data_IF_804045556287
#
_entry.id   IF_804045556287
#
_cell.length_a   1.000
_cell.length_b   1.000
_cell.length_c   1.000
_cell.angle_alpha   90.00
_cell.angle_beta   90.00
_cell.angle_gamma   90.00
#
_symmetry.space_group_name_H-M   'P 1'
#
loop_
_entity.id
_entity.type
_entity.pdbx_description
1 polymer ?
#
# COMPACT_ATOMS: atom_id res chain seq x y z
N UNK A 1 14.61 14.45 5.03
CA UNK A 1 13.70 13.83 4.36
C UNK A 1 14.35 13.12 3.42
N UNK A 2 13.84 11.75 3.11
CA UNK A 2 14.50 10.93 2.58
C UNK A 2 14.34 10.62 1.05
N UNK A 3 14.83 11.45 0.31
CA UNK A 3 15.00 11.36 -1.74
C UNK A 3 14.81 10.26 -2.19
N UNK A 4 15.12 8.70 -1.99
CA UNK A 4 15.74 8.00 -3.00
C UNK A 4 14.09 7.12 -2.68
N UNK A 5 14.10 7.04 -3.84
CA UNK A 5 12.87 5.99 -4.14
C UNK A 5 12.66 4.88 -4.84
N UNK A 6 13.66 4.86 -5.55
CA UNK A 6 14.61 3.33 -6.59
C UNK A 6 13.95 1.80 -5.31
N UNK A 7 13.38 1.11 -5.87
CA UNK A 7 12.93 -0.10 -5.23
C UNK A 7 13.56 -0.60 -6.67
N UNK A 8 14.79 -2.05 -5.96
CA UNK A 8 14.64 -3.00 -7.13
C UNK A 8 13.81 -4.06 -6.99
N UNK A 9 13.72 -4.52 -7.87
CA UNK A 9 12.61 -5.44 -7.80
C UNK A 9 13.29 -7.06 -8.82
N UNK A 10 13.51 -7.69 -7.69
CA UNK A 10 14.33 -9.30 -8.30
C UNK A 10 13.24 -9.86 -8.50
N UNK A 11 12.90 -10.32 -10.06
CA UNK A 11 11.78 -11.17 -10.62
C UNK A 11 12.64 -12.54 -11.00
N UNK A 12 13.97 -12.80 -11.00
CA UNK A 12 14.63 -13.68 -11.45
C UNK A 12 14.49 -14.70 -10.55
N UNK A 13 13.89 -16.24 -11.15
CA UNK A 13 13.39 -16.92 -10.31
C UNK A 13 15.14 -18.23 -10.16
N UNK A 14 14.62 -17.93 -8.83
CA UNK A 14 16.60 -18.91 -8.43
C UNK A 14 17.78 -18.05 -8.20
N UNK A 15 16.82 -16.49 -7.92
CA UNK A 15 18.02 -14.90 -8.20
C UNK A 15 18.58 -14.72 -6.69
N UNK A 16 20.10 -15.51 -6.42
CA UNK A 16 20.42 -15.10 -5.04
C UNK A 16 21.22 -13.43 -4.89
N UNK A 17 20.92 -13.21 -3.54
CA UNK A 17 21.22 -11.43 -3.20
C UNK A 17 22.92 -11.43 -2.86
N UNK A 18 24.02 -11.02 -2.82
CA UNK A 18 24.97 -10.52 -1.91
C UNK A 18 25.41 -9.35 -1.93
N UNK A 19 26.41 -8.95 -1.15
CA UNK A 19 26.87 -7.84 -0.86
C UNK A 19 28.39 -8.04 -1.87
N UNK A 20 28.52 -6.98 -2.39
CA UNK A 20 30.14 -6.88 -2.88
C UNK A 20 30.79 -5.10 -3.16
N UNK A 21 31.57 -4.61 -1.87
CA UNK A 21 31.46 -3.82 -1.64
C UNK A 21 30.18 -2.79 -0.91
N UNK A 22 30.05 -2.06 -1.69
CA UNK A 22 29.09 -0.94 -1.42
C UNK A 22 27.69 -1.46 -2.84
N UNK A 23 28.08 -2.79 -2.96
CA UNK A 23 26.48 -2.69 -4.22
C UNK A 23 26.25 -4.16 -3.77
N UNK A 24 25.10 -4.51 -4.17
CA UNK A 24 24.10 -5.45 -3.81
C UNK A 24 23.98 -6.88 -5.72
N UNK A 25 24.78 -7.02 -5.30
CA UNK A 25 25.05 -8.54 -6.88
C UNK A 25 24.02 -9.01 -6.84
N UNK A 26 22.98 -9.49 -7.79
CA UNK A 26 21.92 -10.17 -8.31
C UNK A 26 22.92 -11.57 -9.04
N UNK A 27 22.85 -12.88 -8.33
CA UNK A 27 23.22 -13.99 -9.11
C UNK A 27 22.30 -15.17 -9.28
N UNK A 28 22.56 -15.88 -10.35
CA UNK A 28 22.14 -17.05 -10.62
C UNK A 28 22.81 -18.25 -10.70
N UNK A 29 23.26 -19.48 -9.94
CA UNK A 29 23.68 -20.54 -10.25
C UNK A 29 25.14 -20.12 -10.41
N UNK A 30 25.52 -19.22 -9.60
CA UNK A 30 27.24 -18.39 -8.81
C UNK A 30 27.59 -17.73 -10.28
N UNK A 31 26.70 -17.26 -11.54
CA UNK A 31 26.72 -16.00 -12.18
C UNK A 31 26.33 -14.88 -12.05
N UNK A 32 26.71 -13.85 -12.20
CA UNK A 32 26.60 -12.64 -11.95
C UNK A 32 25.66 -12.01 -12.85
N UNK A 33 24.27 -11.30 -12.51
CA UNK A 33 23.21 -11.60 -13.78
C UNK A 33 23.56 -10.01 -13.52
N UNK A 34 23.36 -8.77 -12.72
CA UNK A 34 23.10 -7.72 -12.27
C UNK A 34 23.76 -7.31 -11.03
N UNK A 35 24.12 -5.88 -10.89
CA UNK A 35 24.64 -5.17 -9.96
C UNK A 35 24.42 -3.83 -9.83
N UNK A 36 23.86 -3.39 -8.48
CA UNK A 36 23.65 -2.30 -8.34
C UNK A 36 23.71 -1.54 -7.08
N UNK A 37 24.73 -0.30 -6.82
CA UNK A 37 25.00 0.85 -5.94
C UNK A 37 23.85 0.37 -5.25
N UNK A 38 23.98 -0.05 -3.72
CA UNK A 38 23.33 0.31 -2.32
C UNK A 38 22.70 1.70 -2.19
N UNK A 39 23.05 2.68 -2.14
CA UNK A 39 23.64 4.61 -2.12
C UNK A 39 22.23 4.70 -2.85
N UNK A 40 22.13 3.88 -3.77
CA UNK A 40 21.00 4.46 -5.41
C UNK A 40 19.28 3.81 -4.75
N UNK A 41 19.36 2.94 -4.01
CA UNK A 41 18.29 1.91 -3.07
C UNK A 41 17.72 2.40 -2.24
N UNK A 42 16.07 2.45 -1.90
CA UNK A 42 15.63 3.09 -1.01
C UNK A 42 14.75 1.69 -0.19
N UNK A 43 14.78 0.20 -1.37
CA UNK A 43 14.08 -0.67 -0.93
C UNK A 43 14.53 -1.92 -1.77
N UNK A 44 14.69 -3.79 -1.70
CA UNK A 44 14.74 -3.99 -2.56
C UNK A 44 13.53 -5.24 -2.14
N UNK A 45 13.26 -5.89 -3.26
CA UNK A 45 12.18 -6.90 -3.08
C UNK A 45 12.33 -7.92 -3.95
N UNK A 46 12.76 -8.89 -3.46
CA UNK A 46 12.83 -10.10 -4.01
C UNK A 46 12.02 -11.31 -4.17
N UNK A 47 11.20 -11.56 -5.39
CA UNK A 47 10.80 -12.56 -5.54
C UNK A 47 11.37 -13.85 -5.86
N UNK A 48 12.17 -14.25 -4.95
CA UNK A 48 12.55 -15.50 -4.82
C UNK A 48 12.43 -16.71 -3.96
N UNK A 49 13.26 -17.71 -4.09
CA UNK A 49 13.22 -18.12 -2.53
C UNK A 49 14.80 -18.86 -2.41
N UNK A 50 15.63 -18.41 -3.11
CA UNK A 50 17.06 -18.14 -3.19
C UNK A 50 17.44 -17.47 -2.08
N UNK A 51 17.30 -16.42 -1.54
CA UNK A 51 17.24 -15.01 -0.33
C UNK A 51 18.48 -14.68 -1.21
N UNK A 52 18.97 -13.91 0.54
CA UNK A 52 20.20 -12.87 0.41
C UNK A 52 21.39 -13.33 1.90
N UNK A 53 22.55 -13.24 1.36
CA UNK A 53 23.84 -13.22 2.18
C UNK A 53 23.26 -12.46 3.69
N UNK A 54 23.39 -12.66 5.02
CA UNK A 54 23.66 -12.33 5.99
C UNK A 54 24.61 -10.61 5.83
N UNK A 55 25.94 -10.66 5.19
CA UNK A 55 26.31 -9.40 4.86
C UNK A 55 25.70 -8.48 4.14
N UNK A 56 24.80 -8.96 3.12
CA UNK A 56 23.91 -8.19 2.41
C UNK A 56 22.44 -7.33 3.31
N UNK A 57 21.89 -8.09 4.43
CA UNK A 57 21.16 -8.01 5.16
C UNK A 57 21.37 -6.87 6.33
N UNK A 58 22.12 -7.23 6.89
CA UNK A 58 23.11 -6.25 7.58
C UNK A 58 23.39 -4.75 6.80
N UNK A 59 23.94 -4.67 5.96
CA UNK A 59 24.48 -3.49 4.97
C UNK A 59 23.14 -2.74 4.83
N UNK A 60 21.99 -3.24 4.13
CA UNK A 60 20.69 -3.02 3.89
C UNK A 60 19.89 -2.17 5.49
N UNK A 61 19.86 -2.87 6.87
CA UNK A 61 19.53 -2.84 8.26
C UNK A 61 20.19 -1.48 8.23
N UNK A 62 21.71 -1.34 8.32
CA UNK A 62 22.01 0.06 8.44
C UNK A 62 21.63 0.98 7.68
N UNK A 63 21.83 0.92 6.67
CA UNK A 63 21.26 2.21 5.90
C UNK A 63 19.51 2.47 5.68
N UNK A 64 18.98 1.21 6.22
CA UNK A 64 17.89 1.57 6.12
C UNK A 64 16.52 1.51 4.93
N UNK A 65 17.84 0.63 4.07
CA UNK A 65 17.29 -0.28 2.96
C UNK A 65 16.31 -1.12 3.25
N UNK A 66 14.80 -0.73 2.52
CA UNK A 66 13.82 -2.41 3.29
C UNK A 66 14.13 -3.24 2.34
N UNK A 67 14.85 -4.77 3.05
CA UNK A 67 14.41 -5.81 2.46
C UNK A 67 13.52 -6.59 2.51
N UNK A 68 12.91 -7.24 1.65
CA UNK A 68 12.14 -7.82 1.86
C UNK A 68 11.91 -8.71 0.84
N UNK A 69 11.57 -10.20 0.78
CA UNK A 69 11.40 -11.32 0.32
C UNK A 69 9.75 -11.90 0.18
N UNK A 70 9.49 -12.34 -1.71
CA UNK A 70 8.05 -12.34 -1.45
C UNK A 70 8.54 -13.82 -2.11
N UNK A 71 7.57 -14.88 -2.38
CA UNK A 71 7.31 -16.13 -3.30
C UNK A 71 7.21 -15.59 -4.58
N UNK A 72 7.67 -16.10 -5.70
CA UNK A 72 7.38 -15.62 -7.20
C UNK A 72 6.37 -15.25 -7.63
N UNK A 73 5.10 -15.78 -6.95
CA UNK A 73 3.99 -15.19 -7.45
C UNK A 73 3.16 -13.86 -6.56
N UNK A 74 4.27 -13.21 -5.78
CA UNK A 74 3.78 -11.81 -4.91
C UNK A 74 3.63 -12.23 -3.10
N UNK A 75 3.16 -13.35 -3.29
CA UNK A 75 3.25 -13.49 -2.00
C UNK A 75 4.24 -13.04 -0.58
N UNK A 76 4.19 -12.10 0.07
CA UNK A 76 4.76 -12.11 1.57
C UNK A 76 5.28 -13.01 2.07
N UNK A 77 6.58 -12.88 2.17
CA UNK A 77 7.48 -14.34 3.03
C UNK A 77 7.89 -13.92 4.41
N UNK A 78 8.85 -12.90 4.11
CA UNK A 78 9.29 -11.97 5.29
C UNK A 78 10.11 -10.94 4.74
N UNK A 79 10.60 -10.23 5.76
CA UNK A 79 11.10 -8.49 5.58
C UNK A 79 12.75 -8.65 6.90
N UNK A 80 13.71 -8.30 6.32
CA UNK A 80 14.96 -7.99 7.01
C UNK A 80 14.54 -6.47 7.67
N UNK A 81 14.44 -6.94 9.08
CA UNK A 81 14.76 -5.62 10.22
C UNK A 81 15.88 -5.83 10.91
N UNK A 82 16.95 -4.93 10.68
CA UNK A 82 17.76 -4.90 11.90
C UNK A 82 17.77 -4.26 12.98
N UNK A 83 18.63 -3.97 13.83
CA UNK A 83 18.79 -3.50 15.11
C UNK A 83 17.62 -2.07 15.28
N UNK A 84 16.85 -2.32 16.25
CA UNK A 84 15.72 -1.31 16.74
C UNK A 84 16.16 -0.07 16.99
N UNK A 85 16.62 0.74 16.30
CA UNK A 85 16.99 2.25 16.44
C UNK A 85 16.52 3.31 16.77
N UNK A 86 15.00 2.76 16.99
CA UNK A 86 13.71 4.35 17.32
C UNK A 86 14.05 4.86 18.42
N UNK A 87 13.11 5.39 19.11
CA UNK A 87 12.85 6.33 20.43
C UNK A 87 12.22 5.13 20.87
N UNK A 88 12.44 4.63 21.87
CA UNK A 88 11.82 3.76 22.99
C UNK A 88 10.80 4.70 23.51
N UNK A 89 10.29 5.38 23.42
CA UNK A 89 9.68 6.95 24.14
C UNK A 89 8.57 6.59 22.91
N UNK A 90 9.09 6.88 22.07
CA UNK A 90 7.78 6.76 20.97
C UNK A 90 6.98 5.41 21.09
N UNK A 91 7.34 4.36 20.85
CA UNK A 91 6.96 2.95 20.70
C UNK A 91 6.00 2.91 22.32
N UNK A 92 6.84 3.08 23.41
CA UNK A 92 5.85 3.23 24.87
C UNK A 92 4.57 4.37 24.69
N UNK A 93 4.50 5.47 23.81
CA UNK A 93 3.32 6.29 23.51
C UNK A 93 2.63 5.45 22.66
N UNK A 94 3.19 4.91 21.84
CA UNK A 94 2.27 4.33 20.57
C UNK A 94 1.30 3.12 21.44
N UNK A 95 2.30 2.01 22.44
CA UNK A 95 1.49 1.05 23.18
C UNK A 95 0.33 1.46 23.90
N UNK A 96 0.46 2.70 24.12
CA UNK A 96 -0.76 3.10 25.52
C UNK A 96 -1.26 3.91 24.91
N UNK A 97 -1.44 4.37 23.11
CA UNK A 97 -2.34 4.70 22.74
C UNK A 97 -3.21 3.30 22.41
N UNK A 98 -2.73 2.25 21.77
CA UNK A 98 -2.99 1.53 20.93
C UNK A 98 -4.25 0.61 22.61
N UNK A 99 -3.47 0.40 23.50
CA UNK A 99 -4.30 0.02 25.04
C UNK A 99 -5.44 0.92 25.58
N UNK A 100 -5.29 2.17 24.94
CA UNK A 100 -6.74 3.20 25.46
C UNK A 100 -7.52 3.13 23.91
N UNK A 101 -9.08 2.37 24.44
CA UNK A 101 -9.66 2.27 22.96
C UNK A 101 -10.39 4.01 22.46
N UNK A 102 -10.08 4.90 23.37
CA UNK A 102 -10.31 5.86 23.01
C UNK A 102 -9.74 7.11 22.32
N UNK A 103 -7.96 6.71 22.84
CA UNK A 103 -7.42 6.97 21.99
C UNK A 103 -7.15 6.08 20.42
N UNK A 104 -6.71 5.36 20.42
CA UNK A 104 -7.46 4.05 18.96
C UNK A 104 -8.09 4.57 18.28
N UNK A 105 -9.32 4.87 18.85
CA UNK A 105 -10.79 5.35 17.66
C UNK A 105 -10.35 6.94 17.42
N UNK A 106 -9.53 7.72 18.49
CA UNK A 106 -9.52 9.21 17.64
C UNK A 106 -8.35 8.90 16.79
N UNK A 107 -7.17 8.30 16.63
CA UNK A 107 -6.15 7.88 15.47
C UNK A 107 -7.40 7.49 14.44
N UNK A 108 -7.64 6.00 14.89
CA UNK A 108 -8.35 5.06 13.49
C UNK A 108 -9.41 6.41 12.62
N UNK A 109 -10.33 6.86 13.11
CA UNK A 109 -11.08 7.71 13.12
C UNK A 109 -10.56 8.79 11.83
N UNK A 110 -9.57 9.72 11.75
CA UNK A 110 -9.11 10.10 11.35
C UNK A 110 -8.39 9.45 9.86
N UNK A 111 -7.77 8.11 9.92
CA UNK A 111 -7.67 7.51 8.94
C UNK A 111 -8.30 7.04 7.98
N UNK A 112 -9.94 6.63 8.73
CA UNK A 112 -11.06 5.97 8.12
C UNK A 112 -11.74 7.67 7.20
N UNK A 113 -11.53 8.41 8.21
CA UNK A 113 -11.90 9.82 7.60
C UNK A 113 -11.62 9.94 5.89
N UNK A 114 -10.01 9.71 6.04
CA UNK A 114 -9.22 9.71 4.62
C UNK A 114 -9.25 9.20 3.72
N UNK A 115 -9.65 7.39 4.26
CA UNK A 115 -10.15 6.77 3.25
C UNK A 115 -11.21 6.73 2.50
N UNK A 116 -12.04 7.10 3.28
CA UNK A 116 -13.67 7.54 2.94
C UNK A 116 -13.44 8.68 1.92
N UNK A 117 -12.43 9.92 1.83
CA UNK A 117 -12.40 11.40 1.49
C UNK A 117 -11.73 11.00 0.16
N UNK A 118 -11.09 10.04 0.13
CA UNK A 118 -10.08 9.72 -1.38
C UNK A 118 -10.71 8.44 -1.77
N UNK A 119 -11.88 7.55 -1.36
CA UNK A 119 -12.45 6.66 -2.13
C UNK A 119 -13.69 7.59 -2.35
N UNK A 120 -14.40 8.91 -2.34
CA UNK A 120 -15.37 9.11 -2.93
C UNK A 120 -14.58 10.18 -4.10
N UNK A 121 -13.26 10.66 -3.87
CA UNK A 121 -12.51 11.68 -4.77
C UNK A 121 -12.51 10.65 -6.13
N UNK A 122 -11.70 9.66 -5.62
CA UNK A 122 -11.69 8.16 -6.98
C UNK A 122 -13.16 8.39 -7.34
N UNK A 123 -13.87 8.58 -7.54
CA UNK A 123 -15.13 8.18 -8.22
C UNK A 123 -15.64 9.72 -9.10
N UNK A 124 -15.54 10.69 -8.24
CA UNK A 124 -15.70 11.83 -8.28
C UNK A 124 -14.92 12.44 -9.33
N UNK A 125 -13.82 11.96 -9.51
CA UNK A 125 -12.83 11.70 -10.61
C UNK A 125 -13.09 11.14 -11.89
N UNK A 126 -13.12 9.82 -11.72
CA UNK A 126 -14.02 9.44 -12.82
C UNK A 126 -15.24 10.10 -13.33
N UNK A 127 -16.28 10.34 -12.61
CA UNK A 127 -17.41 10.85 -12.88
C UNK A 127 -17.15 12.42 -13.94
N UNK A 128 -16.56 12.83 -13.74
CA UNK A 128 -15.83 14.09 -13.93
C UNK A 128 -15.27 14.05 -15.24
N UNK A 129 -14.48 13.46 -15.63
CA UNK A 129 -13.42 12.96 -16.65
C UNK A 129 -14.05 11.75 -17.76
N UNK A 130 -14.81 10.97 -17.16
CA UNK A 130 -15.48 10.27 -18.30
C UNK A 130 -17.24 9.99 -18.17
N UNK A 131 -17.75 10.88 -17.31
CA UNK A 131 -19.26 11.49 -17.67
C UNK A 131 -20.22 11.47 -18.35
N UNK A 132 -19.37 11.01 -20.04
CA UNK A 132 -20.07 10.31 -20.78
C UNK A 132 -20.43 8.87 -21.18
N UNK A 133 -19.28 8.17 -20.42
CA UNK A 133 -19.20 6.50 -20.59
C UNK A 133 -19.70 6.17 -19.75
N UNK A 134 -19.95 6.26 -18.38
CA UNK A 134 -20.70 5.85 -17.19
C UNK A 134 -21.60 6.63 -16.59
N UNK A 135 -22.68 5.69 -15.20
CA UNK A 135 -23.75 6.21 -15.09
C UNK A 135 -23.29 7.03 -14.03
N UNK A 136 -23.61 8.62 -14.36
CA UNK A 136 -23.20 9.73 -13.41
C UNK A 136 -24.07 9.58 -12.42
N UNK A 137 -25.65 8.71 -12.12
CA UNK A 137 -26.17 9.17 -11.66
C UNK A 137 -26.19 7.98 -10.06
N UNK A 138 -25.77 6.68 -10.82
CA UNK A 138 -24.92 5.67 -9.86
C UNK A 138 -24.08 6.22 -9.25
N UNK A 139 -22.95 7.16 -10.03
CA UNK A 139 -21.55 7.25 -9.28
C UNK A 139 -22.22 8.52 -7.95
N UNK A 140 -22.87 9.19 -8.50
CA UNK A 140 -23.67 10.34 -7.74
C UNK A 140 -24.19 10.13 -6.50
N UNK A 141 -25.25 8.84 -6.27
CA UNK A 141 -25.78 7.97 -5.45
C UNK A 141 -24.70 7.81 -4.20
N UNK A 142 -23.63 6.93 -4.87
CA UNK A 142 -22.34 6.28 -4.32
C UNK A 142 -21.28 7.46 -3.52
N UNK A 143 -21.36 8.97 -4.11
CA UNK A 143 -20.62 9.75 -3.53
C UNK A 143 -21.19 10.32 -2.45
N UNK A 144 -22.64 10.57 -2.59
CA UNK A 144 -23.88 10.97 -1.48
C UNK A 144 -23.49 10.36 -0.24
N UNK A 145 -23.73 8.52 -0.30
CA UNK A 145 -23.66 7.93 0.79
C UNK A 145 -22.38 8.22 1.34
N UNK A 146 -21.09 8.23 0.75
CA UNK A 146 -20.03 8.18 1.59
C UNK A 146 -19.84 9.69 1.85
N UNK A 147 -20.35 10.85 1.31
CA UNK A 147 -20.41 11.57 2.17
C UNK A 147 -21.32 11.60 3.46
N UNK A 148 -22.48 11.07 3.20
CA UNK A 148 -23.64 11.03 4.59
C UNK A 148 -22.81 10.49 5.61
N UNK A 149 -21.50 9.73 5.57
CA UNK A 149 -20.60 8.77 6.44
C UNK A 149 -19.50 10.09 7.76
N UNK A 150 -19.47 10.95 6.95
CA UNK A 150 -18.57 11.88 7.04
C UNK A 150 -18.37 12.44 8.86
N UNK A 151 -20.10 12.73 9.01
CA UNK A 151 -19.62 13.54 10.16
C UNK A 151 -20.16 12.30 11.32
N UNK A 152 -20.61 11.05 10.96
CA UNK A 152 -20.64 9.78 11.49
C UNK A 152 -19.17 9.07 12.26
N UNK A 153 -18.52 9.32 11.29
CA UNK A 153 -17.07 9.08 11.62
C UNK A 153 -16.28 10.04 12.02
N UNK A 154 -16.49 11.47 12.08
CA UNK A 154 -15.80 12.37 12.81
C UNK A 154 -15.90 12.41 14.20
N UNK A 155 -17.51 11.63 14.60
CA UNK A 155 -17.70 12.47 16.00
C UNK A 155 -17.67 10.92 16.70
N UNK A 156 -17.57 9.52 15.90
CA UNK A 156 -17.53 8.20 16.20
C UNK A 156 -16.12 8.11 17.82
N UNK A 157 -16.77 7.48 18.70
CA UNK A 157 -15.76 7.34 20.02
C UNK A 157 -15.49 5.55 20.28
N UNK A 158 -16.26 5.15 19.23
CA UNK A 158 -16.26 3.63 19.57
C UNK A 158 -15.55 2.56 17.98
N UNK A 159 -14.42 2.09 18.41
CA UNK A 159 -13.85 1.29 17.47
C UNK A 159 -15.11 0.31 16.28
N UNK A 160 -15.86 0.01 17.29
CA UNK A 160 -16.70 -1.42 16.48
C UNK A 160 -17.52 -0.54 15.76
N UNK A 161 -18.02 0.38 16.27
CA UNK A 161 -19.27 1.42 15.62
C UNK A 161 -18.20 2.20 14.17
N UNK A 162 -17.19 2.35 14.44
CA UNK A 162 -16.17 3.17 13.33
C UNK A 162 -15.87 1.89 12.34
N UNK A 163 -16.26 0.72 12.32
CA UNK A 163 -15.71 -0.21 11.61
C UNK A 163 -16.49 -0.44 10.57
N UNK A 164 -17.78 -0.06 11.56
CA UNK A 164 -19.63 -0.66 10.86
C UNK A 164 -19.69 0.74 9.75
N UNK A 165 -19.21 2.09 10.15
CA UNK A 165 -19.07 2.97 9.21
C UNK A 165 -18.28 2.60 8.06
N UNK A 166 -16.73 2.40 8.39
CA UNK A 166 -15.90 1.93 7.44
C UNK A 166 -16.36 0.84 6.58
N UNK A 167 -17.13 -0.23 6.77
CA UNK A 167 -17.46 -1.19 6.23
C UNK A 167 -18.35 -0.57 5.18
N UNK A 168 -19.15 0.30 5.81
CA UNK A 168 -20.91 0.63 4.85
C UNK A 168 -19.66 1.85 4.00
N UNK A 169 -18.87 2.48 4.15
CA UNK A 169 -18.23 3.32 2.98
C UNK A 169 -17.85 2.16 2.11
N UNK A 170 -16.76 1.53 2.44
CA UNK A 170 -16.11 0.31 1.58
C UNK A 170 -17.30 0.14 0.47
N UNK A 171 -18.42 -0.74 1.20
CA UNK A 171 -19.11 -1.11 0.34
C UNK A 171 -20.03 0.12 -0.76
N UNK A 172 -20.08 0.74 -0.31
CA UNK A 172 -21.05 2.56 -1.39
C UNK A 172 -19.36 2.48 -2.26
N UNK A 173 -17.87 2.68 -1.91
CA UNK A 173 -17.38 2.52 -2.92
C UNK A 173 -17.18 1.67 -3.73
N UNK A 174 -17.30 0.29 -2.90
CA UNK A 174 -17.06 -1.04 -4.31
C UNK A 174 -18.39 -1.48 -4.78
N UNK A 175 -19.06 -0.70 -4.63
CA UNK A 175 -20.67 -1.08 -5.45
C UNK A 175 -20.59 -0.37 -6.68
N UNK A 176 -20.09 0.41 -7.02
CA UNK A 176 -19.27 1.19 -8.49
C UNK A 176 -18.57 1.20 -8.62
N UNK A 177 -17.75 0.34 -8.29
CA UNK A 177 -15.75 -0.01 -8.68
C UNK A 177 -15.32 -0.41 -9.83
N UNK A 178 -16.73 -1.22 -10.30
CA UNK A 178 -16.69 -1.89 -11.99
C UNK A 178 -16.96 -0.91 -12.71
N UNK A 179 -17.90 0.00 -12.41
CA UNK A 179 -18.52 1.43 -13.24
C UNK A 179 -17.19 2.51 -13.86
N UNK A 180 -16.18 2.13 -12.58
CA UNK A 180 -14.68 2.88 -13.55
C UNK A 180 -13.73 2.21 -13.99
N UNK A 181 -14.37 1.00 -14.25
CA UNK A 181 -13.74 -0.03 -15.75
C UNK A 181 -14.51 0.32 -17.12
N UNK A 182 -13.33 1.18 -17.31
CA UNK A 182 -14.06 1.85 -18.83
C UNK A 182 -13.76 0.89 -20.23
N UNK A 183 -12.53 0.09 -19.92
CA UNK A 183 -12.63 -0.86 -21.16
C UNK A 183 -12.06 -2.62 -20.81
N UNK A 184 -12.39 -3.37 -21.84
CA UNK A 184 -12.38 -4.85 -21.81
C UNK A 184 -12.99 -5.27 -20.77
N UNK A 185 -14.30 -5.56 -20.56
CA UNK A 185 -15.15 -5.43 -19.43
C UNK A 185 -15.45 -7.24 -19.25
N UNK A 186 -14.86 -7.78 -20.76
CA UNK A 186 -15.24 -9.19 -20.55
C UNK A 186 -14.49 -9.89 -19.94
N UNK A 187 -13.12 -9.45 -19.98
CA UNK A 187 -11.88 -10.15 -18.90
C UNK A 187 -11.59 -9.19 -17.51
N UNK A 188 -12.16 -7.95 -18.05
CA UNK A 188 -11.75 -6.98 -16.56
C UNK A 188 -13.27 -6.63 -15.51
N UNK A 189 -13.70 -7.13 -14.97
CA UNK A 189 -14.97 -7.23 -14.19
C UNK A 189 -14.67 -6.96 -12.73
N UNK A 190 -15.25 -6.65 -11.83
CA UNK A 190 -15.72 -6.36 -10.51
C UNK A 190 -16.77 -6.57 -9.75
N UNK A 191 -16.93 -7.99 -9.49
CA UNK A 191 -18.34 -8.31 -8.63
C UNK A 191 -18.41 -8.11 -7.03
N UNK A 192 -17.65 -8.40 -6.82
CA UNK A 192 -17.25 -8.82 -5.36
C UNK A 192 -15.46 -8.61 -4.90
N UNK A 193 -15.33 -8.64 -3.46
CA UNK A 193 -14.08 -9.08 -3.27
C UNK A 193 -13.54 -10.20 -2.76
N UNK A 194 -12.64 -11.02 -3.74
CA UNK A 194 -12.17 -12.14 -3.41
C UNK A 194 -10.43 -11.63 -3.31
N UNK A 195 -9.88 -12.78 -2.00
CA UNK A 195 -8.83 -12.23 -1.65
C UNK A 195 -7.36 -13.51 -1.49
N UNK A 196 -8.25 -14.57 -1.26
CA UNK A 196 -7.33 -15.84 -0.93
C UNK A 196 -8.08 -17.08 -1.15
N UNK A 197 -7.76 -17.67 -2.80
CA UNK A 197 -7.45 -16.95 -3.67
C UNK A 197 -8.11 -15.82 -4.17
N UNK A 198 -7.55 -14.76 -5.19
CA UNK A 198 -8.55 -14.10 -6.21
C UNK A 198 -9.10 -14.69 -7.18
N UNK A 199 -10.05 -14.61 -7.69
CA UNK A 199 -10.69 -15.17 -7.91
C UNK A 199 -11.05 -14.67 -9.82
N UNK A 200 -10.82 -13.41 -9.73
CA UNK A 200 -10.77 -12.41 -11.37
C UNK A 200 -9.39 -11.96 -11.26
N UNK A 201 -9.24 -11.30 -12.46
CA UNK A 201 -8.25 -10.24 -12.74
C UNK A 201 -8.01 -8.90 -12.16
N UNK A 202 -8.90 -8.63 -11.96
CA UNK A 202 -9.11 -7.08 -11.51
C UNK A 202 -8.80 -7.70 -9.60
N UNK A 203 -9.30 -8.44 -8.82
CA UNK A 203 -8.94 -8.94 -7.61
C UNK A 203 -7.51 -9.29 -7.28
N UNK A 204 -7.00 -10.13 -8.40
CA UNK A 204 -5.80 -10.33 -8.97
C UNK A 204 -4.86 -9.11 -9.21
N UNK A 205 -4.67 -8.32 -9.64
CA UNK A 205 -4.45 -6.86 -9.40
C UNK A 205 -4.23 -5.87 -8.45
N UNK A 206 -5.43 -5.78 -7.52
CA UNK A 206 -5.88 -4.94 -6.42
C UNK A 206 -5.00 -5.70 -4.78
N UNK A 207 -5.03 -7.51 -5.24
CA UNK A 207 -4.25 -8.13 -3.90
C UNK A 207 -3.14 -8.06 -4.04
N UNK A 208 -2.07 -7.61 -4.87
CA UNK A 208 -0.92 -7.61 -5.49
C UNK A 208 -0.49 -5.88 -5.46
N UNK A 209 -1.34 -5.14 -5.48
CA UNK A 209 -1.34 -3.46 -5.35
C UNK A 209 -1.06 -3.91 -3.78
N UNK A 210 -2.11 -4.04 -3.15
CA UNK A 210 -2.55 -3.66 -1.12
C UNK A 210 -0.93 -4.56 -0.65
N UNK A 211 -0.44 -5.56 -1.49
CA UNK A 211 0.99 -6.32 -0.90
C UNK A 211 2.01 -5.25 -1.10
N UNK A 212 2.15 -4.90 -1.83
CA UNK A 212 3.32 -3.70 -2.67
C UNK A 212 3.11 -2.14 -1.13
N UNK A 213 1.54 -1.83 -1.54
CA UNK A 213 1.46 -0.76 -0.75
C UNK A 213 1.60 -1.12 0.96
N UNK A 214 1.30 -2.39 1.10
CA UNK A 214 1.68 -2.59 3.14
C UNK A 214 3.02 -2.72 3.46
N UNK A 215 3.53 -3.47 2.47
CA UNK A 215 5.20 -3.13 2.51
C UNK A 215 5.43 -1.72 2.47
N UNK A 216 5.41 -0.74 2.04
CA UNK A 216 5.70 0.52 1.50
C UNK A 216 5.31 1.01 3.10
N UNK A 217 4.19 0.63 3.64
CA UNK A 217 3.43 1.43 4.45
C UNK A 217 4.00 0.50 6.40
N UNK A 218 4.52 -0.49 6.39
CA UNK A 218 5.25 -1.25 7.22
C UNK A 218 7.01 -0.74 7.29
N UNK A 219 7.74 -0.33 5.68
CA UNK A 219 8.42 -0.34 5.88
C UNK A 219 8.76 1.41 6.64
N UNK A 220 7.99 2.41 6.07
CA UNK A 220 7.43 3.71 6.54
C UNK A 220 7.51 3.56 8.04
N UNK A 221 6.84 3.30 8.82
CA UNK A 221 6.49 2.77 10.00
C UNK A 221 7.84 2.69 10.93
N UNK A 222 8.39 1.59 10.37
CA UNK A 222 9.67 1.03 10.83
C UNK A 222 11.12 2.35 11.35
N UNK A 223 10.81 2.63 9.79
CA UNK A 223 12.22 4.16 9.61
C UNK A 223 11.81 5.35 10.36
N UNK A 224 10.61 5.60 10.92
CA UNK A 224 10.18 6.60 11.79
C UNK A 224 10.52 6.07 13.59
N UNK A 225 10.92 4.63 13.92
CA UNK A 225 10.67 4.08 14.77
C UNK A 225 9.49 3.51 15.51
N UNK A 226 7.91 3.63 14.80
CA UNK A 226 7.12 2.92 15.07
C UNK A 226 6.87 1.39 15.09
N UNK A 227 6.18 0.57 15.87
CA UNK A 227 5.95 -1.25 15.44
C UNK A 227 5.03 -1.01 14.63
N UNK A 228 5.05 -1.51 13.18
CA UNK A 228 4.38 -1.62 12.00
C UNK A 228 3.19 -2.63 12.67
N UNK A 229 3.34 -3.57 13.57
CA UNK A 229 2.00 -4.87 13.69
C UNK A 229 1.33 -4.12 15.15
N UNK A 230 1.40 -3.18 15.49
CA UNK A 230 0.51 -2.63 17.00
C UNK A 230 -0.17 -1.38 16.26
N UNK A 231 -1.72 -1.59 15.58
CA UNK A 231 -2.58 -0.91 15.08
C UNK A 231 -3.44 -0.69 16.25
N UNK A 232 -3.88 0.70 15.30
CA UNK A 232 -5.25 1.49 16.40
C UNK A 232 -7.01 0.85 16.08
N UNK A 233 -7.04 0.62 14.81
CA UNK A 233 -7.99 0.41 13.90
C UNK A 233 -8.60 -1.50 14.47
N UNK A 234 -6.88 -2.00 13.58
CA UNK A 234 -6.82 -3.60 13.38
C UNK A 234 -6.38 -3.83 14.68
N UNK A 235 -7.27 -5.26 14.89
CA UNK A 235 -7.29 -5.45 16.22
C UNK A 235 -5.66 -6.73 15.86
N UNK A 236 -5.19 -6.68 17.18
CA UNK A 236 -3.72 -7.52 16.93
C UNK A 236 -3.78 -8.94 16.66
N UNK A 237 -3.48 -9.59 15.73
CA UNK A 237 -3.24 -10.87 15.37
C UNK A 237 -1.31 -11.16 15.16
N UNK A 238 -1.08 -12.44 15.43
CA UNK A 238 0.08 -12.96 14.85
C UNK A 238 0.36 -12.83 13.97
N UNK A 239 1.51 -12.05 13.44
CA UNK A 239 2.22 -12.04 11.89
C UNK A 239 1.25 -10.79 11.25
N UNK A 240 0.49 -10.29 11.81
CA UNK A 240 -0.55 -9.28 10.87
C UNK A 240 0.12 -8.03 11.20
N UNK A 241 0.41 -6.96 10.55
CA UNK A 241 0.57 -5.70 10.75
C UNK A 241 -0.04 -4.76 10.43
N UNK A 242 -0.59 -4.63 11.87
CA UNK A 242 -1.50 -3.98 11.96
C UNK A 242 -1.47 -2.56 11.77
N UNK A 243 -0.83 -1.82 12.30
CA UNK A 243 -0.50 -0.78 11.92
C UNK A 243 0.00 -0.04 10.40
N UNK A 244 0.12 -0.55 9.67
CA UNK A 244 0.66 -0.96 8.20
C UNK A 244 -0.41 -1.05 7.50
N UNK A 245 -1.72 -1.73 8.19
CA UNK A 245 -2.76 -2.11 7.50
C UNK A 245 -3.74 -0.72 7.78
N UNK A 246 -3.75 -0.18 8.97
CA UNK A 246 -4.30 0.88 9.04
C UNK A 246 -3.65 2.34 8.33
N UNK A 247 -2.55 2.64 8.22
CA UNK A 247 -1.80 3.64 7.41
C UNK A 247 -2.19 3.76 6.07
N UNK A 248 -2.12 1.91 5.45
CA UNK A 248 -2.71 2.05 4.33
C UNK A 248 -3.99 2.09 3.73
N UNK A 249 -4.71 2.45 4.56
CA UNK A 249 -6.48 2.33 4.36
C UNK A 249 -6.71 3.97 3.71
N UNK A 250 -6.07 4.75 4.08
CA UNK A 250 -5.52 6.42 3.92
C UNK A 250 -5.55 6.61 1.84
N UNK A 251 -4.95 5.45 1.72
CA UNK A 251 -3.74 5.44 -0.05
C UNK A 251 -4.23 4.39 -0.75
N UNK A 252 -5.30 3.26 0.13
CA UNK A 252 -5.81 2.67 -0.86
C UNK A 252 -6.49 3.06 -1.82
N UNK A 253 -7.77 4.09 -2.12
CA UNK A 253 -8.56 3.85 -2.90
C UNK A 253 -7.75 5.38 -3.84
N UNK A 254 -6.79 6.08 -3.41
CA UNK A 254 -5.70 7.16 -4.35
C UNK A 254 -5.16 6.88 -4.83
N UNK A 255 -3.98 5.91 -4.11
CA UNK A 255 -3.08 5.28 -5.06
C UNK A 255 -3.17 4.04 -5.58
N UNK A 256 -4.05 2.76 -5.02
CA UNK A 256 -3.27 1.26 -5.06
C UNK A 256 -4.43 0.75 -6.67
N UNK A 257 -6.11 1.52 -5.83
CA UNK A 257 -7.02 1.06 -6.22
C UNK A 257 -7.15 1.71 -8.27
N UNK A 258 -6.77 3.36 -7.80
CA UNK A 258 -6.59 4.20 -9.39
C UNK A 258 -5.55 3.88 -10.06
N UNK A 259 -4.71 3.44 -9.23
CA UNK A 259 -3.26 2.60 -10.51
C UNK A 259 -4.12 1.33 -10.91
N UNK A 260 -4.41 0.23 -10.17
CA UNK A 260 -4.55 -0.92 -11.02
C UNK A 260 -5.80 -0.24 -11.94
N UNK A 261 -6.93 0.53 -12.06
CA UNK A 261 -7.49 1.10 -12.88
C UNK A 261 -7.35 1.73 -14.09
N UNK A 262 -6.35 2.43 -13.25
CA UNK A 262 -5.12 3.23 -15.03
C UNK A 262 -4.92 2.12 -15.64
N UNK A 263 -4.13 0.68 -15.26
CA UNK A 263 -3.59 -0.22 -15.77
C UNK A 263 -4.48 -0.70 -17.27
N UNK A 264 -5.74 -1.21 -16.09
CA UNK A 264 -6.90 -1.69 -17.17
C UNK A 264 -7.06 -0.67 -18.34
N UNK A 265 -7.76 0.92 -17.73
CA UNK A 265 -8.18 1.99 -18.68
C UNK A 265 -6.63 2.41 -19.96
N UNK A 266 -5.58 2.42 -19.44
CA UNK A 266 -4.48 2.41 -20.50
C UNK A 266 -4.11 1.20 -21.18
N UNK A 267 -4.84 0.13 -20.68
CA UNK A 267 -4.24 -1.22 -21.54
C UNK A 267 -2.52 -1.41 -21.43
N UNK A 268 -2.40 -1.30 -20.20
CA UNK A 268 -0.75 -1.18 -19.47
C UNK A 268 -0.96 -3.03 -19.69
N UNK A 269 -1.32 -3.38 -18.71
CA UNK A 269 -2.07 -4.63 -18.18
C UNK A 269 -3.37 -5.57 -18.95
N UNK A 270 -3.12 -5.98 -19.98
CA UNK A 270 -4.32 -6.91 -20.70
C UNK A 270 -4.26 -8.28 -20.53
N UNK A 271 -5.94 -9.21 -20.75
CA UNK A 271 -6.04 -10.24 -20.55
C UNK A 271 -4.61 -11.47 -20.24
N UNK A 272 -3.83 -11.31 -21.04
CA UNK A 272 -2.96 -12.13 -21.80
C UNK A 272 -1.44 -12.15 -20.80
N UNK A 273 -1.64 -11.07 -19.54
CA UNK A 273 -1.00 -11.09 -18.83
C UNK A 273 -1.14 -11.90 -17.04
N UNK A 274 -2.35 -12.87 -17.80
CA UNK A 274 -2.80 -13.53 -16.13
C UNK A 274 -2.76 -14.97 -16.63
N UNK A 275 -2.87 -15.66 -15.86
CA UNK A 275 -3.04 -17.17 -15.81
C UNK A 275 -3.91 -17.75 -14.63
N UNK A 276 -4.86 -18.73 -15.30
CA UNK A 276 -5.88 -19.30 -14.34
C UNK A 276 -5.38 -20.75 -14.09
N UNK A 277 -5.80 -20.79 -12.79
CA UNK A 277 -5.24 -22.09 -12.23
C UNK A 277 -6.45 -23.06 -12.10
N UNK A 278 -5.63 -24.41 -11.32
CA UNK A 278 -6.69 -25.55 -11.72
C UNK A 278 -7.88 -25.12 -10.43
N UNK A 279 -7.01 -24.66 -9.58
CA UNK A 279 -7.61 -24.12 -8.20
C UNK A 279 -8.89 -22.73 -8.39
N UNK A 280 -8.99 -22.30 -9.80
CA UNK A 280 -9.74 -21.53 -9.95
C UNK A 280 -9.05 -19.63 -9.13
N UNK A 281 -8.05 -20.02 -9.30
CA UNK A 281 -7.36 -18.97 -8.70
C UNK A 281 -6.32 -17.69 -9.79
N UNK A 282 -6.66 -16.80 -9.96
CA UNK A 282 -5.98 -16.08 -11.30
C UNK A 282 -4.95 -15.24 -10.31
N UNK A 283 -3.68 -15.40 -11.45
CA UNK A 283 -2.41 -14.69 -10.86
C UNK A 283 -1.99 -13.77 -12.43
N UNK A 284 -0.64 -12.83 -12.12
CA UNK A 284 -0.30 -12.46 -13.05
C UNK A 284 0.63 -13.41 -13.52
N UNK A 285 1.24 -13.59 -14.44
CA UNK A 285 2.38 -14.03 -15.52
C UNK A 285 3.59 -13.62 -15.21
N UNK A 286 4.33 -14.17 -14.97
CA UNK A 286 5.82 -12.96 -15.52
C UNK A 286 6.03 -11.86 -16.06
N UNK A 287 5.16 -12.01 -16.90
CA UNK A 287 5.47 -10.91 -17.81
C UNK A 287 4.38 -9.61 -17.36
N UNK A 288 3.10 -10.06 -17.01
CA UNK A 288 2.08 -9.11 -16.66
C UNK A 288 2.71 -8.75 -15.10
N UNK A 289 3.31 -9.19 -14.23
CA UNK A 289 4.43 -9.11 -12.89
C UNK A 289 5.47 -8.02 -13.69
N UNK A 290 6.05 -8.02 -14.34
CA UNK A 290 7.21 -7.05 -14.58
C UNK A 290 6.61 -6.04 -15.24
N UNK A 291 5.36 -6.11 -16.39
CA UNK A 291 5.25 -4.77 -17.01
C UNK A 291 4.36 -3.94 -15.16
N UNK A 292 3.52 -5.16 -14.55
CA UNK A 292 2.90 -3.92 -13.38
C UNK A 292 3.97 -3.55 -12.33
N UNK A 293 5.28 -3.71 -11.89
CA UNK A 293 6.17 -3.56 -11.23
C UNK A 293 6.93 -2.08 -11.84
N UNK A 294 6.91 -2.54 -12.93
CA UNK A 294 7.28 -1.01 -13.49
C UNK A 294 6.85 0.05 -13.67
N UNK A 295 5.72 -0.24 -13.72
CA UNK A 295 4.13 0.56 -13.80
C UNK A 295 4.08 0.89 -12.51
N UNK A 296 4.08 0.12 -11.41
CA UNK A 296 4.26 1.01 -9.75
C UNK A 296 5.34 1.56 -9.01
N UNK A 297 6.74 1.11 -10.35
CA UNK A 297 8.02 1.89 -9.99
C UNK A 297 7.37 3.38 -10.21
N UNK A 298 7.23 3.26 -11.58
CA UNK A 298 6.87 4.88 -12.03
C UNK A 298 5.65 5.67 -11.61
N UNK A 299 4.82 5.22 -10.73
CA UNK A 299 3.74 5.87 -10.24
C UNK A 299 4.35 5.99 -9.04
N UNK A 300 5.02 5.81 -8.47
CA UNK A 300 5.90 5.96 -6.87
C UNK A 300 6.06 7.45 -7.48
N UNK A 301 7.32 7.99 -8.52
CA UNK A 301 7.97 8.70 -8.73
C UNK A 301 6.87 10.08 -9.36
N UNK A 302 5.89 9.88 -9.04
CA UNK A 302 5.02 11.04 -9.82
C UNK A 302 4.97 11.88 -8.90
N UNK A 303 4.93 13.24 -9.02
CA UNK A 303 4.92 14.45 -8.33
C UNK A 303 3.49 14.55 -7.53
N UNK A 304 3.28 15.23 -6.08
CA UNK A 304 2.05 15.12 -5.82
C UNK A 304 2.15 16.73 -5.02
N UNK A 305 1.26 17.61 -4.32
CA UNK A 305 1.70 18.21 -3.18
C UNK A 305 0.77 17.68 -2.67
N UNK A 306 1.54 17.82 -1.14
CA UNK A 306 0.61 17.05 -0.15
C UNK A 306 -0.32 17.92 0.60
N UNK A 307 -1.74 17.20 0.92
CA UNK A 307 -2.65 18.32 1.15
C UNK A 307 -2.20 18.90 2.58
N UNK A 308 -1.87 18.45 3.09
CA UNK A 308 -1.31 18.94 5.06
C UNK A 308 -0.14 19.81 4.84
N UNK A 309 1.21 19.59 3.87
CA UNK A 309 2.34 19.86 4.42
C UNK A 309 2.42 21.12 3.04
N UNK A 310 1.30 20.87 1.85
CA UNK A 310 1.48 21.39 1.07
C UNK A 310 2.85 21.83 0.44
N UNK A 311 3.92 20.64 0.35
CA UNK A 311 5.37 20.25 -0.22
C UNK A 311 5.05 19.51 -1.65
N UNK A 312 5.77 19.65 -2.12
CA UNK A 312 5.86 18.84 -3.57
C UNK A 312 6.57 17.87 -3.12
N UNK A 313 6.52 16.58 -3.33
CA UNK A 313 6.82 15.20 -3.22
C UNK A 313 5.98 13.97 -3.86
N UNK A 314 7.24 12.72 -4.17
CA UNK A 314 6.36 11.68 -4.99
C UNK A 314 5.78 10.80 -3.78
N UNK A 315 4.52 10.46 -5.37
CA UNK A 315 3.84 9.17 -4.23
C UNK A 315 4.38 8.41 -3.68
N UNK A 316 5.69 8.22 -3.68
CA UNK A 316 6.28 6.69 -2.66
C UNK A 316 6.63 7.49 -1.71
N UNK A 317 7.07 8.04 -1.33
CA UNK A 317 7.24 9.02 0.29
C UNK A 317 6.15 9.25 0.71
N UNK A 318 4.69 9.48 0.50
CA UNK A 318 3.52 9.59 1.33
C UNK A 318 3.71 9.00 2.08
N UNK A 319 3.48 7.30 2.17
CA UNK A 319 3.29 6.55 3.37
C UNK A 319 4.67 6.97 4.53
N UNK A 320 5.64 7.30 3.99
CA UNK A 320 6.61 7.91 5.54
C UNK A 320 6.65 9.38 5.32
N UNK A 321 6.09 10.23 4.90
CA UNK A 321 5.44 11.29 5.35
C UNK A 321 4.20 11.24 6.41
N UNK A 322 3.34 10.42 5.80
CA UNK A 322 2.46 9.94 7.15
C UNK A 322 2.87 9.32 8.64
N UNK A 323 3.99 8.22 8.14
CA UNK A 323 4.25 7.66 8.78
C UNK A 323 5.12 8.58 9.91
N UNK A 324 5.63 9.82 10.07
CA UNK A 324 6.25 10.59 10.17
C UNK A 324 5.23 11.44 11.13
N UNK A 325 4.28 12.32 10.45
CA UNK A 325 2.83 12.83 11.32
C UNK A 325 2.11 12.13 12.31
N UNK A 326 2.05 10.62 12.68
CA UNK A 326 1.60 9.78 13.17
C UNK A 326 2.41 9.87 14.26
N UNK A 327 4.03 9.74 14.19
CA UNK A 327 5.01 9.62 15.36
C UNK A 327 4.56 11.09 15.77
N UNK A 328 4.72 12.49 15.15
CA UNK A 328 4.75 13.39 15.49
C UNK A 328 3.55 13.61 16.66
N UNK A 329 2.36 13.28 15.99
CA UNK A 329 1.10 13.36 17.02
C UNK A 329 1.12 12.34 17.96
N UNK A 330 1.81 11.11 17.96
CA UNK A 330 2.51 10.13 19.39
C UNK A 330 2.71 10.72 20.32
N UNK A 331 3.61 11.92 19.91
CA UNK A 331 4.35 12.54 20.43
C UNK A 331 4.40 14.09 21.24
N UNK A 332 2.84 14.43 20.84
CA UNK A 332 2.10 14.98 21.22
C UNK A 332 2.72 16.40 20.40
N UNK A 333 3.58 16.64 19.46
CA UNK A 333 3.83 17.39 18.52
C UNK A 333 2.68 18.17 17.68
N UNK A 334 1.74 17.58 17.67
CA UNK A 334 -0.01 17.52 16.69
C UNK A 334 -0.67 17.32 17.62
N UNK A 335 -1.71 18.43 17.57
CA UNK A 335 -3.08 18.35 18.52
C UNK A 335 -3.78 17.02 17.77
N UNK A 336 -3.75 16.70 16.76
CA UNK A 336 -4.39 15.35 15.90
C UNK A 336 -3.58 14.94 14.42
N UNK A 337 -3.73 13.49 14.24
CA UNK A 337 -2.95 13.00 13.39
C UNK A 337 -3.89 13.55 11.43
N UNK A 338 -3.25 14.56 11.52
CA UNK A 338 -3.79 14.50 9.42
C UNK A 338 -3.99 13.85 8.87
N UNK A 339 -4.89 13.26 8.31
CA UNK A 339 -4.97 12.08 7.26
C UNK A 339 -4.55 13.05 5.66
N UNK A 340 -4.51 11.94 4.94
CA UNK A 340 -4.26 12.03 3.66
C UNK A 340 -5.19 12.40 2.87
N UNK A 341 -5.56 13.75 2.47
CA UNK A 341 -7.00 13.95 1.97
C UNK A 341 -6.54 14.62 0.33
N UNK A 342 -6.47 13.52 -0.26
CA UNK A 342 -5.94 13.69 -1.60
C UNK A 342 -7.39 14.32 -2.37
N UNK A 343 -7.36 15.03 -3.65
CA UNK A 343 -8.12 15.52 -4.85
C UNK A 343 -7.94 15.90 -6.24
#
# INVERSE_FOLDING_TARGET
>A
MKKLLNTLFVTTEDAYLSLDGENVVVSREKQELARFPLHTLSGIIAFTYAGASPALMGACAKRDIALSFCTPRGRFLARCVGETTGNVLLRRMQYRAADDPFQSCRIARNMIFGKLHNARWSIERTKRDHGLRVDVNKLQASIDRIKGLYPLVMEEISLDSLRGEEGAGAQAYFDVFDDMILRSKAEFYYRTRSRRPPLDNVNAMLSFAYSLLGNDCASALESVGLDAYVGFMHRDRPGRSSLALDLMEELRPCFADRFVLSLINNRVITPSDFEHTDSGAVLLTDNGRKAFLKAWQERKRDVITHPYLKEKLSWGLVPYVQALLLARYLRYDLDEYPPFLWK
#
